data_IF_629667793493
#
_entry.id   IF_629667793493
#
_cell.length_a   1.000
_cell.length_b   1.000
_cell.length_c   1.000
_cell.angle_alpha   90.00
_cell.angle_beta   90.00
_cell.angle_gamma   90.00
#
_symmetry.space_group_name_H-M   'P 1'
#
loop_
_entity.id
_entity.type
_entity.pdbx_description
1 polymer ?
#
# COMPACT_ATOMS: atom_id res chain seq x y z
N UNK A 1 35.09 -35.50 -12.82
CA UNK A 1 34.98 -34.13 -13.19
C UNK A 1 34.49 -34.79 -15.05
N UNK A 2 33.61 -34.22 -15.46
CA UNK A 2 33.34 -33.79 -17.09
C UNK A 2 31.94 -33.07 -16.69
N UNK A 3 32.56 -31.71 -17.31
CA UNK A 3 30.96 -30.61 -17.48
C UNK A 3 30.69 -31.15 -18.92
N UNK A 4 29.29 -30.60 -18.49
CA UNK A 4 28.38 -30.65 -19.68
C UNK A 4 28.08 -29.37 -19.54
N UNK A 5 27.85 -28.07 -20.45
CA UNK A 5 27.43 -27.11 -20.26
C UNK A 5 26.32 -27.11 -21.32
N UNK A 6 25.19 -26.56 -20.84
CA UNK A 6 24.19 -26.89 -22.23
C UNK A 6 23.39 -25.34 -22.20
N UNK A 7 23.81 -24.78 -23.95
CA UNK A 7 24.00 -22.87 -24.13
C UNK A 7 22.16 -23.54 -25.12
N UNK A 8 21.17 -22.74 -24.22
CA UNK A 8 19.65 -22.57 -24.99
C UNK A 8 20.51 -20.73 -25.95
N UNK A 9 19.79 -20.67 -27.26
CA UNK A 9 20.15 -19.47 -27.69
C UNK A 9 18.40 -19.16 -27.41
N UNK A 10 17.89 -17.73 -27.33
CA UNK A 10 17.41 -16.78 -27.04
C UNK A 10 16.96 -16.31 -28.60
N UNK A 11 15.68 -16.42 -28.80
CA UNK A 11 14.88 -15.83 -30.08
C UNK A 11 13.67 -15.31 -29.64
N UNK A 12 14.07 -13.74 -29.90
CA UNK A 12 12.81 -12.78 -30.09
C UNK A 12 11.60 -13.45 -30.91
N UNK A 13 10.97 -12.35 -30.33
CA UNK A 13 9.29 -12.19 -30.73
C UNK A 13 8.70 -10.85 -29.79
N UNK A 14 8.66 -10.21 -31.14
CA UNK A 14 8.37 -8.59 -30.63
C UNK A 14 7.50 -7.92 -31.58
N UNK A 15 6.12 -8.33 -31.02
CA UNK A 15 4.64 -7.80 -31.77
C UNK A 15 4.18 -7.04 -30.74
N UNK A 16 4.95 -5.34 -31.08
CA UNK A 16 4.38 -4.54 -32.09
C UNK A 16 2.64 -4.30 -31.23
N UNK A 17 2.16 -3.57 -29.91
CA UNK A 17 0.95 -3.02 -29.75
C UNK A 17 1.48 -1.49 -29.85
N UNK A 18 0.88 -0.86 -31.09
CA UNK A 18 0.70 0.48 -31.67
C UNK A 18 -0.12 1.18 -30.30
N UNK A 19 0.30 2.62 -30.52
CA UNK A 19 -0.85 3.57 -30.52
C UNK A 19 -2.22 3.73 -29.74
N UNK A 20 -2.90 3.64 -28.71
CA UNK A 20 -3.95 4.65 -28.81
C UNK A 20 -3.62 5.86 -28.14
N UNK A 21 -3.02 7.36 -28.38
CA UNK A 21 -3.13 8.01 -28.04
C UNK A 21 -4.81 8.50 -27.63
N UNK A 22 -5.18 8.88 -26.16
CA UNK A 22 -6.80 9.15 -25.83
C UNK A 22 -6.51 10.59 -25.64
N UNK A 23 -6.58 11.54 -26.93
CA UNK A 23 -6.55 12.74 -26.76
C UNK A 23 -7.81 13.42 -26.45
N UNK A 24 -8.04 14.31 -25.93
CA UNK A 24 -8.97 15.67 -25.78
C UNK A 24 -10.39 15.26 -25.07
N UNK A 25 -11.23 15.78 -24.53
CA UNK A 25 -12.19 16.17 -24.18
C UNK A 25 -12.14 17.50 -22.69
N UNK A 26 -11.83 18.62 -22.93
CA UNK A 26 -12.27 19.39 -23.16
C UNK A 26 -14.00 19.60 -22.55
N UNK A 27 -14.46 20.45 -21.81
CA UNK A 27 -15.26 20.87 -21.22
C UNK A 27 -15.25 22.38 -19.99
N UNK A 28 -14.64 23.67 -20.86
CA UNK A 28 -16.30 24.60 -21.09
C UNK A 28 -16.97 25.04 -20.71
N UNK A 29 -16.19 26.08 -19.25
CA UNK A 29 -17.14 27.37 -19.46
C UNK A 29 -18.77 27.45 -18.64
N UNK A 30 -18.50 28.01 -17.62
CA UNK A 30 -19.53 28.59 -17.33
C UNK A 30 -19.56 29.78 -16.38
N UNK A 31 -19.25 30.86 -17.35
CA UNK A 31 -19.38 32.26 -16.84
C UNK A 31 -21.03 32.95 -17.37
N UNK A 32 -21.32 33.74 -16.52
CA UNK A 32 -22.96 34.67 -16.63
C UNK A 32 -23.62 34.30 -15.70
N UNK A 33 -24.15 34.79 -14.49
CA UNK A 33 -24.67 36.03 -14.81
C UNK A 33 -24.60 37.40 -14.02
N UNK A 34 -24.35 38.30 -14.00
CA UNK A 34 -24.48 39.86 -13.40
C UNK A 34 -25.80 40.12 -13.86
N UNK A 35 -26.35 40.23 -12.29
CA UNK A 35 -27.79 40.66 -11.97
C UNK A 35 -27.80 41.97 -10.89
N UNK A 36 -27.48 43.45 -12.10
CA UNK A 36 -27.46 44.65 -11.66
C UNK A 36 -29.07 44.86 -11.14
N UNK A 37 -29.88 45.00 -9.95
CA UNK A 37 -31.11 45.59 -10.20
C UNK A 37 -31.14 46.31 -9.04
N UNK A 38 -31.27 47.91 -9.52
CA UNK A 38 -30.76 48.82 -8.87
C UNK A 38 -32.57 49.29 -8.76
N UNK A 39 -32.23 49.56 -7.04
CA UNK A 39 -33.55 50.11 -6.37
C UNK A 39 -33.38 50.81 -4.80
N UNK A 40 -33.64 52.33 -5.52
CA UNK A 40 -33.35 53.45 -3.99
C UNK A 40 -34.40 53.64 -3.63
N UNK A 41 -34.88 53.47 -2.08
CA UNK A 41 -35.71 53.60 -1.28
C UNK A 41 -35.18 53.84 0.24
N UNK A 42 -35.60 55.24 0.70
CA UNK A 42 -35.25 56.13 1.97
C UNK A 42 -34.75 55.31 3.36
N UNK A 43 -33.78 55.65 3.49
CA UNK A 43 -33.24 55.50 5.14
C UNK A 43 -33.57 55.24 6.12
N UNK A 44 -33.99 53.99 6.80
CA UNK A 44 -34.27 53.29 8.38
C UNK A 44 -32.27 52.79 8.95
N UNK A 45 -31.98 53.21 9.74
CA UNK A 45 -30.23 53.16 10.30
C UNK A 45 -29.96 51.23 9.72
N UNK A 46 -29.03 50.81 9.71
CA UNK A 46 -28.54 49.50 8.60
C UNK A 46 -28.64 48.82 10.05
N UNK A 47 -29.53 47.82 10.26
CA UNK A 47 -29.18 46.79 11.04
C UNK A 47 -27.87 46.14 11.47
N UNK A 48 -27.31 46.60 12.97
CA UNK A 48 -26.07 46.40 12.99
C UNK A 48 -25.45 44.95 12.61
N UNK A 49 -24.78 44.66 11.48
CA UNK A 49 -24.42 43.20 10.74
C UNK A 49 -24.06 42.28 11.70
N UNK A 50 -24.54 41.30 12.04
CA UNK A 50 -24.16 40.47 13.00
C UNK A 50 -23.01 39.81 12.91
N UNK A 51 -21.55 39.48 13.31
CA UNK A 51 -20.42 39.38 12.46
C UNK A 51 -21.05 38.00 12.24
N UNK A 52 -20.36 37.37 10.64
CA UNK A 52 -20.74 35.92 10.61
C UNK A 52 -19.84 35.27 11.21
N UNK A 53 -19.75 33.92 11.76
CA UNK A 53 -18.77 32.96 12.51
C UNK A 53 -17.90 32.56 11.61
N UNK A 54 -16.69 33.20 11.72
CA UNK A 54 -15.42 32.72 11.07
C UNK A 54 -15.71 30.90 10.94
N UNK A 55 -15.67 30.56 9.78
CA UNK A 55 -15.36 29.32 8.98
C UNK A 55 -14.66 28.36 10.20
N UNK A 56 -14.73 27.34 10.89
CA UNK A 56 -14.02 26.47 11.83
C UNK A 56 -12.89 25.98 10.75
N UNK A 57 -11.82 26.18 11.62
CA UNK A 57 -10.61 25.55 10.89
C UNK A 57 -10.71 23.84 10.51
N UNK A 58 -10.15 23.53 9.27
CA UNK A 58 -10.36 22.58 8.33
C UNK A 58 -9.93 21.63 9.80
N UNK A 59 -10.23 20.07 9.63
CA UNK A 59 -9.80 19.16 10.79
C UNK A 59 -8.15 18.86 10.18
N UNK A 60 -7.44 18.89 10.97
CA UNK A 60 -5.98 18.58 10.70
C UNK A 60 -6.32 17.30 9.91
N UNK A 61 -5.26 16.74 9.34
CA UNK A 61 -4.80 15.14 8.42
C UNK A 61 -5.18 14.04 9.86
N UNK A 62 -5.29 13.34 9.77
CA UNK A 62 -5.31 11.79 10.44
C UNK A 62 -3.98 11.43 10.42
N UNK A 63 -3.44 11.78 11.50
CA UNK A 63 -1.71 11.03 11.46
C UNK A 63 -1.57 9.57 11.39
N UNK A 64 -0.46 8.91 10.53
CA UNK A 64 -0.46 7.40 10.68
C UNK A 64 -0.26 7.37 12.00
N UNK A 65 -0.79 5.92 12.80
CA UNK A 65 -0.66 5.26 13.96
C UNK A 65 -0.45 3.72 13.60
N UNK A 66 1.01 3.68 14.35
CA UNK A 66 1.36 2.21 13.94
C UNK A 66 1.41 1.32 15.58
N UNK A 67 0.49 -0.04 15.67
CA UNK A 67 0.31 -0.22 16.78
C UNK A 67 1.62 -0.43 17.83
N UNK A 68 1.21 -0.56 18.66
CA UNK A 68 3.08 -0.64 19.32
C UNK A 68 3.37 -2.16 19.67
N UNK A 69 2.50 -3.43 19.06
CA UNK A 69 3.80 -4.19 18.63
C UNK A 69 3.88 -4.47 17.12
N UNK A 70 4.21 -3.72 16.38
CA UNK A 70 4.37 -3.11 15.02
C UNK A 70 5.98 -2.98 15.24
N UNK A 71 6.90 -3.47 14.47
CA UNK A 71 8.04 -2.79 13.79
C UNK A 71 7.88 -1.91 13.12
N UNK A 72 8.45 -0.36 12.78
CA UNK A 72 8.85 0.50 12.59
C UNK A 72 9.90 1.36 11.90
N UNK A 73 9.73 1.86 11.47
CA UNK A 73 10.64 2.82 10.99
C UNK A 73 9.84 4.24 10.47
N UNK A 74 10.77 5.12 10.99
CA UNK A 74 10.15 6.79 10.93
C UNK A 74 11.61 7.60 10.34
N UNK A 75 11.21 8.85 9.57
CA UNK A 75 12.48 9.03 8.59
C UNK A 75 12.93 7.77 7.67
N UNK A 76 14.18 8.50 6.82
CA UNK A 76 14.38 7.90 5.84
C UNK A 76 15.05 8.60 5.13
N UNK A 77 16.59 8.02 4.93
CA UNK A 77 17.52 7.96 4.10
C UNK A 77 17.49 8.39 2.34
N UNK A 78 17.69 8.93 1.72
CA UNK A 78 17.13 9.36 0.07
C UNK A 78 18.04 7.91 -0.71
N UNK A 79 17.22 7.36 -1.49
CA UNK A 79 17.88 6.41 -2.08
C UNK A 79 18.31 5.05 -1.40
N UNK A 80 18.13 4.93 0.03
CA UNK A 80 18.06 4.15 0.69
C UNK A 80 17.49 2.46 0.55
N UNK A 81 18.30 1.58 0.70
CA UNK A 81 17.43 0.22 1.00
C UNK A 81 17.13 -0.10 2.51
N UNK A 82 15.82 0.43 3.14
CA UNK A 82 15.43 -0.14 4.21
C UNK A 82 14.60 -1.58 4.34
N UNK A 83 14.97 -1.61 5.44
CA UNK A 83 14.64 -3.81 5.77
C UNK A 83 13.86 -3.31 7.13
N UNK A 84 13.01 -4.04 7.12
CA UNK A 84 11.79 -4.15 8.47
C UNK A 84 11.52 -5.50 8.58
N UNK A 85 12.41 -5.87 9.67
CA UNK A 85 11.69 -7.32 10.23
C UNK A 85 10.62 -7.56 11.49
N UNK A 86 9.11 -8.56 11.20
CA UNK A 86 8.36 -8.58 11.88
C UNK A 86 7.75 -10.02 12.37
N UNK A 87 8.01 -10.60 13.48
CA UNK A 87 7.82 -12.10 14.09
C UNK A 87 7.35 -12.62 14.97
N UNK A 88 7.20 -13.56 15.39
CA UNK A 88 6.64 -14.02 16.36
C UNK A 88 8.21 -14.24 17.41
N UNK A 89 8.21 -14.25 18.53
CA UNK A 89 8.99 -14.04 19.38
C UNK A 89 9.98 -15.59 19.64
N UNK A 90 9.18 -16.55 18.68
CA UNK A 90 9.90 -18.24 18.41
C UNK A 90 10.50 -17.80 17.23
N UNK A 91 10.30 -16.96 16.78
CA UNK A 91 10.98 -16.99 15.01
C UNK A 91 10.48 -18.13 14.05
N UNK A 92 9.07 -18.44 14.67
CA UNK A 92 8.49 -19.66 13.83
C UNK A 92 7.59 -19.12 12.70
N UNK A 93 6.60 -17.57 12.97
CA UNK A 93 6.34 -17.41 11.86
C UNK A 93 7.36 -15.72 11.72
N UNK A 94 7.90 -14.90 10.23
CA UNK A 94 7.94 -14.22 10.07
C UNK A 94 7.85 -13.96 8.91
N UNK A 95 8.16 -11.56 8.92
CA UNK A 95 7.97 -11.21 7.68
C UNK A 95 9.29 -9.99 7.86
N UNK A 96 9.57 -9.99 6.26
CA UNK A 96 10.67 -9.07 5.80
C UNK A 96 10.42 -7.94 5.14
N UNK A 97 10.14 -6.75 5.30
CA UNK A 97 9.77 -5.48 4.12
C UNK A 97 10.98 -5.31 4.18
N UNK A 98 11.42 -5.06 2.64
CA UNK A 98 12.44 -4.42 2.02
C UNK A 98 11.77 -3.46 1.05
N UNK A 99 12.45 -2.31 0.89
CA UNK A 99 12.35 -1.50 -0.22
C UNK A 99 12.90 -0.16 -0.35
N UNK A 100 13.23 0.26 -1.31
CA UNK A 100 14.03 1.67 -1.61
C UNK A 100 13.86 2.32 -1.80
N UNK A 101 13.86 3.77 -1.07
CA UNK A 101 13.38 5.17 -0.53
C UNK A 101 13.71 6.14 -2.03
N UNK A 102 12.56 6.96 -2.16
CA UNK A 102 13.22 7.94 -3.26
C UNK A 102 14.46 8.55 -3.19
N UNK A 103 14.51 9.71 -4.10
CA UNK A 103 15.47 10.58 -4.21
C UNK A 103 15.15 11.61 -2.85
N UNK A 104 13.74 12.10 -2.65
CA UNK A 104 13.45 12.74 -1.90
C UNK A 104 12.30 12.11 -0.96
N UNK A 105 12.43 12.03 0.08
CA UNK A 105 11.85 11.58 1.53
C UNK A 105 11.49 12.26 2.46
N UNK A 106 10.28 11.97 2.86
CA UNK A 106 9.56 13.38 4.15
C UNK A 106 10.40 12.59 5.01
N UNK A 107 10.47 13.79 6.04
CA UNK A 107 10.82 13.49 7.18
C UNK A 107 10.57 13.14 8.04
N UNK A 108 8.64 13.12 8.24
CA UNK A 108 7.68 12.36 8.85
C UNK A 108 7.10 11.05 8.24
N UNK A 109 8.14 10.49 7.10
CA UNK A 109 7.70 9.61 6.40
C UNK A 109 7.85 8.47 7.60
N UNK A 110 6.84 7.80 7.83
CA UNK A 110 6.80 6.24 8.67
C UNK A 110 5.99 4.93 7.54
N UNK A 111 6.64 3.94 7.77
CA UNK A 111 6.49 2.82 7.60
C UNK A 111 6.70 2.02 8.57
N UNK A 112 5.18 0.79 8.58
CA UNK A 112 5.42 0.17 10.00
C UNK A 112 5.09 -1.87 9.22
N UNK A 113 5.38 -2.21 9.42
CA UNK A 113 4.78 -3.85 9.65
C UNK A 113 4.98 -4.60 10.85
N UNK A 114 3.89 -5.62 10.66
CA UNK A 114 3.26 -6.12 12.37
C UNK A 114 2.54 -7.22 11.66
N UNK A 115 2.81 -8.66 12.41
CA UNK A 115 1.15 -10.03 12.39
C UNK A 115 -0.06 -9.25 13.17
N UNK A 116 -1.05 -9.91 12.46
CA UNK A 116 -1.89 -9.55 12.70
C UNK A 116 -2.40 -11.09 13.94
N UNK A 117 -2.64 -10.57 14.75
CA UNK A 117 -3.00 -11.76 15.71
C UNK A 117 -4.63 -11.97 16.11
N UNK A 118 -5.66 -11.04 15.10
CA UNK A 118 -6.74 -11.38 14.98
C UNK A 118 -7.08 -11.12 13.67
N UNK A 119 -8.40 -11.59 12.60
CA UNK A 119 -8.10 -11.80 11.39
C UNK A 119 -9.16 -11.30 11.42
N UNK A 120 -9.10 -9.30 10.44
CA UNK A 120 -10.64 -9.11 10.12
C UNK A 120 -11.48 -9.63 9.47
N UNK A 121 -12.28 -9.40 9.25
CA UNK A 121 -13.85 -10.40 8.77
C UNK A 121 -13.70 -10.22 7.29
N UNK A 122 -14.12 -11.37 6.96
CA UNK A 122 -13.45 -11.57 5.88
C UNK A 122 -12.30 -12.00 4.65
N UNK A 123 -11.52 -11.90 5.53
CA UNK A 123 -10.07 -12.03 5.21
C UNK A 123 -9.76 -13.82 5.47
N UNK A 124 -8.66 -14.72 4.64
CA UNK A 124 -8.70 -16.08 4.74
C UNK A 124 -6.87 -16.13 4.59
N UNK A 125 -6.48 -17.07 5.35
CA UNK A 125 -5.15 -17.05 5.59
C UNK A 125 -4.27 -17.76 7.12
N UNK A 126 -3.52 -18.44 7.13
CA UNK A 126 -3.28 -18.84 8.42
C UNK A 126 -2.36 -18.27 8.92
N UNK A 127 -1.71 -17.31 8.01
CA UNK A 127 -0.93 -16.07 8.59
C UNK A 127 -0.97 -14.84 8.13
N UNK A 128 -0.94 -13.63 8.44
CA UNK A 128 -1.34 -12.07 8.30
C UNK A 128 -0.09 -11.09 8.51
N UNK A 129 0.27 -10.79 7.74
CA UNK A 129 0.90 -9.63 8.02
C UNK A 129 0.73 -8.02 7.38
N UNK A 130 0.35 -6.80 8.02
CA UNK A 130 0.02 -5.93 8.13
C UNK A 130 1.26 -4.84 7.63
N UNK A 131 1.03 -4.06 6.52
CA UNK A 131 1.42 -2.94 6.32
C UNK A 131 1.10 -1.54 6.70
N UNK A 132 1.36 -0.60 7.46
CA UNK A 132 0.74 0.73 7.46
C UNK A 132 1.97 1.62 7.07
N UNK A 133 1.96 2.61 6.08
CA UNK A 133 2.88 3.55 5.64
C UNK A 133 2.11 4.70 5.25
N UNK A 134 3.02 5.60 5.43
CA UNK A 134 2.31 7.06 4.44
C UNK A 134 2.90 7.24 3.16
N UNK A 135 2.22 8.03 2.51
CA UNK A 135 2.36 8.35 1.24
C UNK A 135 3.82 7.97 0.37
N UNK A 136 4.90 8.03 1.49
CA UNK A 136 6.37 7.72 0.63
C UNK A 136 6.71 6.27 0.10
N UNK A 137 5.75 5.19 0.95
CA UNK A 137 5.76 4.18 0.53
C UNK A 137 5.39 4.02 -1.14
N UNK A 138 4.23 4.47 -1.50
CA UNK A 138 3.99 4.37 -2.99
C UNK A 138 5.44 4.84 -3.85
N UNK A 139 5.90 6.29 -3.15
CA UNK A 139 7.18 6.16 -4.27
C UNK A 139 8.09 6.07 -4.28
N UNK A 140 8.07 4.57 -3.20
CA UNK A 140 9.73 3.95 -3.04
C UNK A 140 9.03 2.97 -4.22
N UNK A 141 10.71 2.02 -4.17
CA UNK A 141 10.93 1.10 -5.33
C UNK A 141 11.34 -0.09 -4.57
N UNK A 142 11.00 -1.09 -5.44
CA UNK A 142 11.75 -2.58 -5.02
C UNK A 142 11.41 -2.86 -3.97
N UNK A 143 9.47 -2.32 -3.64
CA UNK A 143 8.89 -2.94 -2.50
C UNK A 143 8.55 -4.47 -2.46
N UNK A 144 9.49 -5.34 -1.59
CA UNK A 144 8.66 -6.83 -1.56
C UNK A 144 9.17 -7.10 0.20
N UNK A 145 8.14 -7.97 0.43
CA UNK A 145 7.68 -8.71 1.67
C UNK A 145 8.04 -10.34 1.35
N UNK A 146 8.78 -10.70 2.17
CA UNK A 146 9.09 -11.98 2.63
C UNK A 146 8.41 -12.75 3.61
N UNK A 147 7.54 -13.87 3.64
CA UNK A 147 6.97 -14.34 4.75
C UNK A 147 7.73 -15.55 4.90
N UNK A 148 7.63 -16.12 6.18
CA UNK A 148 7.96 -17.37 6.01
C UNK A 148 7.18 -17.99 7.12
N UNK A 149 6.69 -19.03 6.34
CA UNK A 149 5.56 -19.79 7.41
C UNK A 149 6.01 -21.23 7.85
N UNK A 150 5.98 -21.59 8.76
CA UNK A 150 6.27 -23.18 9.66
C UNK A 150 5.23 -24.14 8.95
N UNK A 151 5.97 -24.98 8.25
CA UNK A 151 5.07 -26.25 8.20
C UNK A 151 5.13 -27.60 8.51
N UNK A 152 4.04 -28.19 8.80
CA UNK A 152 4.09 -29.72 9.72
C UNK A 152 4.40 -30.32 8.43
N UNK A 153 5.03 -31.01 7.57
CA UNK A 153 5.15 -32.48 6.63
C UNK A 153 5.68 -31.82 5.65
N UNK A 154 5.08 -32.38 4.08
CA UNK A 154 5.02 -32.37 3.10
C UNK A 154 3.79 -31.61 2.55
N UNK A 155 3.82 -30.29 1.46
CA UNK A 155 2.43 -29.60 1.14
C UNK A 155 1.68 -30.61 0.12
N UNK A 156 0.68 -30.75 0.12
CA UNK A 156 -0.56 -31.50 -0.79
C UNK A 156 -0.53 -30.69 -2.06
N UNK A 157 -0.45 -29.38 -2.00
CA UNK A 157 -0.64 -28.50 -2.92
C UNK A 157 -0.12 -27.12 -2.91
N UNK A 158 0.21 -26.40 -3.68
CA UNK A 158 0.80 -24.53 -3.69
C UNK A 158 0.00 -24.23 -2.94
N UNK A 159 0.84 -23.63 -1.70
CA UNK A 159 0.04 -22.68 -0.72
C UNK A 159 -0.31 -21.20 -1.74
N UNK A 160 -1.03 -20.59 -1.10
CA UNK A 160 -1.76 -19.20 -2.02
C UNK A 160 -1.56 -17.99 -0.86
N UNK A 161 -1.57 -16.87 -1.86
CA UNK A 161 -1.45 -15.46 -1.31
C UNK A 161 -2.71 -14.68 -1.64
N UNK A 162 -2.93 -13.64 -0.38
CA UNK A 162 -4.26 -13.17 -0.58
C UNK A 162 -3.82 -11.45 -0.14
N UNK A 163 -4.20 -10.44 -1.00
CA UNK A 163 -3.62 -8.56 -0.21
C UNK A 163 -5.11 -8.52 -0.54
N UNK A 164 -4.86 -7.76 1.08
CA UNK A 164 -6.39 -6.86 1.41
C UNK A 164 -6.35 -5.81 1.22
N UNK A 165 -6.76 -4.36 1.14
CA UNK A 165 -7.04 -3.40 1.51
C UNK A 165 -8.34 -2.79 2.76
N UNK A 166 -7.43 -2.26 3.71
CA UNK A 166 -8.56 -2.31 5.09
C UNK A 166 -9.14 -1.22 4.82
N UNK A 167 -10.72 -0.86 5.07
CA UNK A 167 -11.28 0.14 5.11
C UNK A 167 -11.44 1.24 6.22
N UNK A 168 -12.12 1.95 6.23
CA UNK A 168 -12.36 2.59 7.76
C UNK A 168 -13.22 2.25 8.78
N UNK A 169 -14.21 1.40 7.70
CA UNK A 169 -15.14 0.28 9.17
C UNK A 169 -14.50 -0.93 9.60
N UNK A 170 -13.26 -0.99 9.42
CA UNK A 170 -12.12 -2.47 9.96
C UNK A 170 -12.49 -3.97 8.72
N UNK A 171 -13.16 -3.52 7.21
CA UNK A 171 -13.49 -4.55 7.11
C UNK A 171 -12.28 -4.32 5.64
N UNK A 172 -11.76 -5.77 5.47
CA UNK A 172 -11.25 -6.12 4.33
C UNK A 172 -11.41 -6.44 3.48
N UNK A 173 -10.97 -6.27 2.47
CA UNK A 173 -11.52 -6.31 0.81
C UNK A 173 -10.33 -6.91 0.07
N UNK A 174 -10.22 -8.07 -0.54
CA UNK A 174 -9.60 -8.65 -1.31
C UNK A 174 -9.08 -8.00 -3.05
N UNK A 175 -7.64 -7.39 -2.79
CA UNK A 175 -7.46 -6.52 -3.97
C UNK A 175 -6.37 -7.00 -4.83
N UNK A 176 -6.16 -7.08 -5.92
CA UNK A 176 -4.71 -7.80 -6.76
C UNK A 176 -3.47 -7.54 -6.15
N UNK A 177 -2.65 -8.94 -6.14
CA UNK A 177 -1.49 -8.14 -6.22
C UNK A 177 -0.99 -8.15 -7.24
N UNK A 178 0.24 -7.06 -6.73
CA UNK A 178 1.36 -6.56 -7.89
C UNK A 178 1.94 -7.55 -9.09
N UNK A 179 2.25 -8.24 -8.52
CA UNK A 179 2.74 -9.62 -9.10
C UNK A 179 2.53 -11.24 -8.32
N UNK A 180 2.02 -11.82 -9.44
CA UNK A 180 2.44 -13.13 -8.61
C UNK A 180 3.40 -13.59 -7.87
N UNK A 181 3.15 -14.09 -6.46
CA UNK A 181 3.92 -14.67 -5.30
C UNK A 181 5.14 -15.51 -6.15
N UNK A 182 6.23 -15.50 -5.35
CA UNK A 182 6.89 -16.75 -5.39
C UNK A 182 6.92 -17.66 -4.50
N UNK A 183 7.41 -18.78 -4.37
CA UNK A 183 7.44 -19.59 -3.23
C UNK A 183 8.75 -20.48 -3.28
N UNK A 184 9.53 -20.42 -2.08
CA UNK A 184 10.31 -21.64 -1.94
C UNK A 184 9.97 -22.56 -0.64
N UNK A 185 9.71 -23.57 -0.67
CA UNK A 185 9.39 -24.59 0.34
C UNK A 185 11.00 -25.00 0.32
N UNK A 186 10.90 -24.76 1.54
CA UNK A 186 12.29 -25.41 2.89
C UNK A 186 11.69 -26.35 3.14
N UNK A 187 12.25 -27.50 3.75
CA UNK A 187 11.65 -28.78 4.48
C UNK A 187 11.46 -27.77 5.73
N UNK A 188 10.24 -27.97 6.45
CA UNK A 188 9.46 -27.69 7.41
C UNK A 188 9.11 -26.11 7.13
N UNK A 189 9.44 -25.42 5.95
CA UNK A 189 9.00 -24.08 6.27
C UNK A 189 8.34 -23.69 4.57
N UNK A 190 7.62 -22.92 4.60
CA UNK A 190 6.98 -21.50 3.05
C UNK A 190 7.40 -20.42 3.54
N UNK A 191 8.36 -20.09 2.07
CA UNK A 191 8.95 -18.94 2.09
C UNK A 191 8.12 -18.58 0.88
N UNK A 192 7.08 -17.27 1.32
CA UNK A 192 6.27 -16.50 0.04
C UNK A 192 7.27 -15.39 0.11
N UNK A 193 7.49 -14.60 -1.14
CA UNK A 193 7.87 -13.65 -1.70
C UNK A 193 6.94 -13.10 -2.35
N UNK A 194 6.36 -11.70 -1.74
CA UNK A 194 5.10 -11.00 -2.24
C UNK A 194 6.00 -9.24 -2.82
N UNK A 195 5.83 -8.99 -4.16
CA UNK A 195 5.95 -7.81 -4.48
C UNK A 195 5.11 -6.54 -3.58
N UNK A 196 5.61 -6.08 -2.89
CA UNK A 196 4.40 -4.93 -1.52
C UNK A 196 4.16 -3.94 -2.84
N UNK A 197 2.77 -3.94 -3.41
CA UNK A 197 2.72 -2.71 -4.41
C UNK A 197 1.79 -1.88 -2.94
N UNK A 198 0.95 -2.05 -2.39
CA UNK A 198 0.03 -0.92 -1.44
C UNK A 198 0.53 -1.42 -0.25
N UNK A 199 0.77 -0.36 1.04
CA UNK A 199 -0.09 -0.60 2.05
C UNK A 199 -0.96 -1.70 2.26
N UNK A 200 -1.61 -2.10 3.22
CA UNK A 200 -2.47 -3.01 3.62
C UNK A 200 -2.23 -4.74 3.98
N UNK A 201 -3.04 -5.45 4.39
CA UNK A 201 -2.71 -6.62 4.36
C UNK A 201 -2.61 -7.94 3.25
N UNK A 202 -1.60 -8.84 3.90
CA UNK A 202 -0.81 -9.90 2.75
C UNK A 202 -1.05 -10.79 3.71
N UNK A 203 -1.40 -12.12 3.54
CA UNK A 203 -1.94 -13.29 4.02
C UNK A 203 -1.43 -14.13 3.50
N UNK A 204 -1.14 -15.09 3.61
CA UNK A 204 -0.06 -16.43 3.12
C UNK A 204 -1.30 -18.17 4.07
N UNK A 205 -2.15 -18.37 3.12
CA UNK A 205 -2.52 -19.69 3.15
C UNK A 205 -1.90 -20.86 2.72
N UNK A 206 -2.01 -21.75 3.53
CA UNK A 206 -1.26 -22.92 3.42
C UNK A 206 -2.21 -24.34 2.90
N UNK A 207 -1.74 -25.06 2.17
CA UNK A 207 -3.07 -26.14 1.07
C UNK A 207 -3.41 -26.88 2.77
#
# INVERSE_FOLDING_TARGET
MHAGAEIYPSVFDQENLSMKKIVLAACASASLLLVACGGGGDDPAPPTQASTPAPAPAPAPATLTCPDSYSKITGGVANATLVINAGDIAGNNSATLSLKTPATVNPDAKTCLGKVTSFPAGTVGDVAYEIRATSDFQAATDRRIVITVPTVGTLGSAPSVYFYTLGSDGKATVAPLAAVPTFDIVAGKVVATIAAGLPGLYTVKLP
#
